data_IF_626165223427
#
_entry.id   IF_626165223427
#
_cell.length_a   1.000
_cell.length_b   1.000
_cell.length_c   1.000
_cell.angle_alpha   90.00
_cell.angle_beta   90.00
_cell.angle_gamma   90.00
#
_symmetry.space_group_name_H-M   'P 1'
#
loop_
_entity.id
_entity.type
_entity.pdbx_description
1 polymer ?
#
# COMPACT_ATOMS: atom_id res chain seq x y z
N UNK A 1 -21.36 -9.83 -5.93
CA UNK A 1 -20.55 -9.22 -5.72
C UNK A 1 -19.18 -9.95 -6.43
N UNK A 2 -18.45 -9.07 -6.94
CA UNK A 2 -17.72 -9.95 -8.05
C UNK A 2 -16.65 -10.71 -7.08
N UNK A 3 -15.73 -11.67 -7.06
CA UNK A 3 -14.63 -12.63 -6.98
C UNK A 3 -13.95 -12.48 -7.78
N UNK A 4 -12.40 -12.74 -7.66
CA UNK A 4 -11.62 -12.81 -9.24
C UNK A 4 -10.72 -14.33 -8.75
N UNK A 5 -10.82 -15.56 -9.31
CA UNK A 5 -10.15 -16.14 -8.84
C UNK A 5 -8.83 -16.22 -9.44
N UNK A 6 -7.71 -16.19 -8.37
CA UNK A 6 -6.21 -15.92 -9.07
C UNK A 6 -5.34 -16.87 -9.42
N UNK A 7 -5.99 -18.38 -8.84
CA UNK A 7 -5.04 -19.58 -9.20
C UNK A 7 -5.96 -20.11 -9.48
N UNK A 8 -5.65 -22.04 -10.14
CA UNK A 8 -5.62 -22.99 -10.00
C UNK A 8 -6.67 -23.43 -8.74
N UNK A 9 -5.97 -23.22 -7.73
CA UNK A 9 -6.46 -23.93 -6.54
C UNK A 9 -7.69 -23.06 -5.72
N UNK A 10 -8.12 -21.97 -6.55
CA UNK A 10 -9.84 -21.47 -6.42
C UNK A 10 -9.36 -20.42 -4.85
N UNK A 11 -8.44 -19.80 -5.04
CA UNK A 11 -8.36 -18.11 -3.94
C UNK A 11 -8.58 -17.66 -4.70
N UNK A 12 -9.57 -16.97 -3.86
CA UNK A 12 -10.38 -16.22 -4.77
C UNK A 12 -10.24 -14.37 -3.59
N UNK A 13 -9.80 -13.43 -4.64
CA UNK A 13 -10.01 -11.87 -4.23
C UNK A 13 -11.15 -11.13 -3.88
N UNK A 14 -12.06 -10.75 -2.95
CA UNK A 14 -13.04 -9.78 -3.42
C UNK A 14 -12.63 -8.52 -3.53
N UNK A 15 -12.75 -7.82 -5.15
CA UNK A 15 -13.08 -6.60 -5.52
C UNK A 15 -14.28 -5.92 -5.49
N UNK A 16 -14.03 -4.65 -5.58
CA UNK A 16 -15.32 -3.33 -6.35
C UNK A 16 -14.42 -2.53 -7.82
N UNK A 17 -15.70 -2.06 -8.41
CA UNK A 17 -15.12 -1.77 -9.92
C UNK A 17 -15.90 -0.50 -9.79
N UNK A 18 -15.51 0.37 -10.14
CA UNK A 18 -16.01 1.40 -10.54
C UNK A 18 -16.22 1.79 -12.24
N UNK A 19 -16.16 0.30 -12.86
CA UNK A 19 -16.79 0.43 -14.38
C UNK A 19 -15.64 1.46 -14.88
N UNK A 20 -15.70 0.82 -16.82
CA UNK A 20 -15.51 1.96 -17.39
C UNK A 20 -15.51 3.21 -17.14
N UNK A 21 -14.49 4.36 -17.14
CA UNK A 21 -15.14 5.99 -17.12
C UNK A 21 -15.59 6.35 -18.75
N UNK A 22 -16.97 6.87 -18.33
CA UNK A 22 -18.04 7.59 -19.37
C UNK A 22 -16.74 8.50 -20.35
N UNK A 23 -17.36 7.59 -21.62
CA UNK A 23 -16.96 8.55 -23.40
C UNK A 23 -15.26 8.16 -23.54
N UNK A 24 -14.85 7.34 -22.72
CA UNK A 24 -13.17 7.13 -22.63
C UNK A 24 -13.17 5.36 -23.35
N UNK A 25 -12.49 5.50 -24.50
CA UNK A 25 -12.08 4.04 -25.05
C UNK A 25 -10.47 3.71 -24.49
N UNK A 26 -9.95 4.21 -23.71
CA UNK A 26 -8.26 4.30 -23.45
C UNK A 26 -8.51 5.30 -22.09
N UNK A 27 -7.96 4.15 -20.97
CA UNK A 27 -8.12 4.87 -19.60
C UNK A 27 -7.28 4.44 -18.62
N UNK A 28 -6.46 5.26 -17.44
CA UNK A 28 -5.57 4.68 -16.63
C UNK A 28 -6.73 3.89 -15.65
N UNK A 29 -6.39 2.49 -15.41
CA UNK A 29 -6.98 1.50 -14.25
C UNK A 29 -5.73 1.62 -12.54
N UNK A 30 -6.83 1.96 -11.95
CA UNK A 30 -5.84 1.84 -10.58
C UNK A 30 -6.36 1.33 -9.56
N UNK A 31 -5.85 0.07 -9.24
CA UNK A 31 -5.79 -0.51 -7.95
C UNK A 31 -5.65 -0.18 -7.07
N UNK A 32 -6.26 -0.81 -5.88
CA UNK A 32 -6.03 0.49 -4.78
C UNK A 32 -6.14 -1.16 -3.62
N UNK A 33 -5.47 -1.46 -3.14
CA UNK A 33 -4.64 -2.46 -1.59
C UNK A 33 -5.16 -1.58 -0.47
N UNK A 34 -5.90 -1.98 0.51
CA UNK A 34 -6.43 -1.91 1.86
C UNK A 34 -5.10 -1.75 3.12
N UNK A 35 -5.05 -0.90 4.04
CA UNK A 35 -3.95 -1.15 5.21
C UNK A 35 -4.12 -2.18 6.27
N UNK A 36 -3.66 -1.72 7.21
CA UNK A 36 -3.73 -2.94 8.12
C UNK A 36 -4.74 -2.64 9.09
N UNK A 37 -5.67 -3.47 9.18
CA UNK A 37 -7.20 -4.11 10.11
C UNK A 37 -8.41 -2.99 9.72
N UNK A 38 -7.93 -2.92 8.21
CA UNK A 38 -8.88 -1.95 7.86
C UNK A 38 -8.76 -2.78 6.19
N UNK A 39 -10.46 -3.01 5.59
CA UNK A 39 -10.46 -3.41 4.94
C UNK A 39 -10.79 -2.33 3.37
N UNK A 40 -11.09 -3.05 2.17
CA UNK A 40 -11.34 -2.69 0.85
C UNK A 40 -12.77 -2.76 0.67
N UNK A 41 -13.82 -3.69 2.28
CA UNK A 41 -15.12 -3.01 2.13
C UNK A 41 -15.73 -4.86 2.26
N UNK A 42 -17.20 -4.49 2.12
CA UNK A 42 -18.26 -5.32 1.45
C UNK A 42 -19.73 -4.20 1.57
N UNK A 43 -20.27 -3.44 0.30
CA UNK A 43 -20.94 -2.29 0.65
C UNK A 43 -21.11 -1.12 1.13
N UNK A 44 -19.64 -0.84 2.00
CA UNK A 44 -19.07 0.85 2.29
C UNK A 44 -17.46 -0.12 2.50
N UNK A 45 -16.97 0.82 2.02
CA UNK A 45 -15.29 0.78 2.05
C UNK A 45 -14.82 2.00 2.34
N UNK A 46 -13.23 1.95 3.07
CA UNK A 46 -12.85 2.98 3.18
C UNK A 46 -12.37 4.03 2.23
N UNK A 47 -12.53 3.22 0.83
CA UNK A 47 -12.33 3.93 -0.59
C UNK A 47 -13.59 4.80 -0.81
N UNK A 48 -15.10 4.30 -0.22
CA UNK A 48 -16.19 4.34 -1.42
C UNK A 48 -16.38 5.39 -1.24
N UNK A 49 -15.75 6.85 -0.63
CA UNK A 49 -16.04 8.68 -0.98
C UNK A 49 -15.60 8.69 -2.01
N UNK A 50 -14.42 7.86 -2.48
CA UNK A 50 -13.10 8.06 -3.63
C UNK A 50 -14.13 8.03 -5.19
N UNK A 51 -14.70 6.94 -4.61
CA UNK A 51 -15.54 6.04 -6.18
C UNK A 51 -16.25 7.01 -6.64
N UNK A 52 -17.17 7.88 -6.29
CA UNK A 52 -18.11 9.22 -7.57
C UNK A 52 -16.94 9.64 -8.41
N UNK A 53 -15.55 9.85 -7.53
CA UNK A 53 -14.69 10.89 -8.51
C UNK A 53 -14.05 10.54 -9.57
N UNK A 54 -14.04 8.68 -9.75
CA UNK A 54 -13.28 7.88 -10.39
C UNK A 54 -13.77 8.59 -12.33
N UNK A 55 -14.66 8.45 -12.26
CA UNK A 55 -15.19 9.03 -14.13
C UNK A 55 -15.13 10.31 -14.30
N UNK A 56 -15.27 11.38 -13.27
CA UNK A 56 -14.91 12.47 -13.13
C UNK A 56 -13.68 13.15 -13.94
N UNK A 57 -12.49 11.81 -13.22
CA UNK A 57 -10.98 12.25 -13.69
C UNK A 57 -10.50 11.17 -14.71
N UNK A 58 -11.76 10.83 -14.85
CA UNK A 58 -11.17 9.46 -16.40
C UNK A 58 -10.64 8.71 -15.33
N UNK A 59 -10.58 7.84 -14.68
CA UNK A 59 -10.40 6.53 -14.12
C UNK A 59 -11.07 5.88 -13.93
N UNK A 60 -10.31 4.51 -14.18
CA UNK A 60 -11.51 3.14 -13.46
C UNK A 60 -10.67 2.80 -12.08
N UNK A 61 -10.92 2.58 -11.00
CA UNK A 61 -10.75 2.19 -9.60
C UNK A 61 -11.74 1.00 -9.31
N UNK A 62 -10.29 0.48 -8.95
CA UNK A 62 -10.70 -0.94 -8.49
C UNK A 62 -10.31 -0.95 -6.85
N UNK A 63 -11.02 -1.49 -6.12
CA UNK A 63 -10.59 -1.80 -4.49
C UNK A 63 -10.28 -3.40 -4.57
N UNK A 64 -9.79 -3.92 -3.60
CA UNK A 64 -9.32 -5.27 -3.41
C UNK A 64 -9.12 -5.23 -2.03
N UNK A 65 -9.68 -6.80 -1.52
CA UNK A 65 -9.32 -6.90 -0.11
C UNK A 65 -8.14 -8.14 -0.38
N UNK A 66 -7.39 -8.06 0.65
CA UNK A 66 -6.11 -9.25 0.61
C UNK A 66 -6.92 -10.32 0.68
N UNK A 67 -6.32 -11.67 1.05
CA UNK A 67 -6.72 -13.07 1.61
C UNK A 67 -6.39 -12.37 3.03
N UNK A 68 -7.10 -13.36 3.39
CA UNK A 68 -7.56 -12.98 4.66
C UNK A 68 -8.50 -11.87 5.56
N UNK A 69 -8.71 -11.23 4.68
CA UNK A 69 -9.85 -9.57 4.70
C UNK A 69 -11.04 -10.37 4.06
N UNK A 70 -12.49 -10.00 4.79
CA UNK A 70 -13.96 -10.24 4.34
C UNK A 70 -13.59 -10.53 2.88
N UNK A 71 -14.54 -11.59 2.39
CA UNK A 71 -15.02 -11.64 1.02
C UNK A 71 -13.53 -12.46 0.25
N UNK A 72 -12.60 -12.89 0.82
CA UNK A 72 -11.48 -13.15 -0.10
C UNK A 72 -11.44 -14.10 1.10
N UNK A 73 -10.31 -15.30 0.00
CA UNK A 73 -10.40 -16.51 0.90
C UNK A 73 -8.92 -16.77 1.81
N UNK A 74 -9.41 -16.84 3.11
CA UNK A 74 -8.61 -17.35 4.36
C UNK A 74 -7.08 -17.76 4.28
N UNK A 75 -6.05 -17.41 4.92
CA UNK A 75 -5.14 -18.25 5.08
C UNK A 75 -5.42 -19.34 5.66
N UNK A 76 -4.47 -20.87 5.58
CA UNK A 76 -4.36 -21.88 6.33
C UNK A 76 -3.41 -21.77 7.05
N UNK A 77 -3.32 -22.46 8.59
CA UNK A 77 -2.77 -22.54 9.34
C UNK A 77 -1.12 -23.04 8.43
N UNK A 78 -0.71 -23.68 7.49
CA UNK A 78 0.28 -23.56 7.16
C UNK A 78 0.96 -22.80 6.01
N UNK A 79 0.33 -21.93 5.29
CA UNK A 79 0.38 -20.86 4.87
C UNK A 79 1.07 -19.77 5.79
N UNK A 80 0.10 -19.42 7.16
CA UNK A 80 0.70 -18.78 7.78
C UNK A 80 2.21 -19.10 8.46
N UNK A 81 2.11 -20.59 9.03
CA UNK A 81 3.89 -20.64 9.61
C UNK A 81 4.79 -20.57 8.80
N UNK A 82 4.52 -20.24 7.25
CA UNK A 82 5.72 -19.54 6.81
C UNK A 82 6.01 -18.44 7.39
N UNK A 83 5.50 -17.28 7.62
CA UNK A 83 5.40 -16.13 7.74
C UNK A 83 5.92 -15.81 9.79
N UNK A 84 5.24 -17.09 10.21
CA UNK A 84 6.23 -17.57 11.54
C UNK A 84 7.42 -17.89 12.02
N UNK A 85 7.77 -18.47 10.27
CA UNK A 85 8.85 -19.52 10.51
C UNK A 85 10.61 -18.85 11.53
N UNK A 86 10.71 -19.66 11.86
CA UNK A 86 12.36 -18.85 12.73
C UNK A 86 13.45 -18.94 11.15
N UNK A 87 13.03 -19.74 10.45
CA UNK A 87 13.57 -19.85 9.07
C UNK A 87 13.71 -18.74 8.33
N UNK A 88 14.64 -17.39 7.84
CA UNK A 88 14.60 -16.56 7.05
C UNK A 88 14.10 -16.87 5.88
N UNK A 89 14.65 -17.60 5.03
CA UNK A 89 14.08 -18.41 3.35
C UNK A 89 12.77 -18.88 3.33
N UNK A 90 12.34 -19.67 4.67
CA UNK A 90 10.68 -19.95 4.70
C UNK A 90 10.06 -18.83 4.56
N UNK A 91 9.89 -17.51 6.09
CA UNK A 91 9.68 -16.11 6.26
C UNK A 91 9.90 -15.57 4.96
N UNK A 92 10.71 -15.49 4.13
CA UNK A 92 10.62 -14.38 2.43
C UNK A 92 9.81 -15.40 1.34
N UNK A 93 9.58 -16.58 1.38
CA UNK A 93 8.89 -16.99 0.80
C UNK A 93 7.22 -17.29 0.94
N UNK A 94 7.01 -17.05 2.19
CA UNK A 94 5.44 -16.26 2.83
C UNK A 94 5.74 -14.81 2.37
N UNK A 95 6.80 -13.72 2.37
CA UNK A 95 6.31 -12.65 1.93
C UNK A 95 6.01 -12.61 -0.06
N UNK A 96 6.85 -13.31 -0.21
CA UNK A 96 6.65 -13.29 -1.64
C UNK A 96 5.50 -13.87 -2.13
N UNK A 97 5.02 -14.69 -1.50
CA UNK A 97 3.68 -15.83 -1.71
C UNK A 97 2.26 -14.21 -1.55
N UNK A 98 2.56 -13.12 -0.59
CA UNK A 98 1.56 -12.37 -0.42
C UNK A 98 1.93 -10.94 -1.91
N UNK A 99 3.03 -10.94 -2.11
CA UNK A 99 3.39 -10.05 -3.18
C UNK A 99 2.65 -10.75 -4.22
N UNK A 100 2.99 -12.50 -4.24
CA UNK A 100 2.69 -12.97 -5.57
C UNK A 100 1.32 -12.97 -5.99
N UNK A 101 0.46 -12.99 -4.82
CA UNK A 101 -1.11 -12.85 -5.24
C UNK A 101 -1.90 -11.71 -5.42
N UNK A 102 -1.27 -10.70 -5.03
CA UNK A 102 -1.50 -9.64 -5.24
C UNK A 102 -1.21 -9.07 -6.85
N UNK A 103 -0.15 -9.75 -7.26
CA UNK A 103 0.30 -9.74 -8.83
C UNK A 103 -0.65 -10.57 -9.43
N UNK A 104 -1.36 -11.55 -9.12
CA UNK A 104 -1.78 -12.58 -9.76
C UNK A 104 -3.47 -11.80 -10.18
N UNK A 105 -3.85 -11.04 -8.79
CA UNK A 105 -5.12 -10.00 -9.36
C UNK A 105 -5.22 -9.04 -9.97
N UNK A 106 -3.79 -8.31 -10.38
CA UNK A 106 -3.73 -7.62 -10.95
C UNK A 106 -3.86 -7.94 -12.91
N UNK A 107 -3.27 -9.03 -12.48
CA UNK A 107 -3.10 -10.25 -14.03
C UNK A 107 -4.39 -9.96 -14.62
N UNK A 108 -5.39 -10.83 -13.31
CA UNK A 108 -6.65 -10.84 -13.64
C UNK A 108 -7.19 -9.52 -14.12
N UNK A 109 -7.25 -8.48 -13.30
CA UNK A 109 -7.43 -7.25 -13.99
C UNK A 109 -7.28 -7.03 -15.36
N UNK A 110 -5.99 -7.45 -16.14
CA UNK A 110 -5.62 -6.97 -17.26
C UNK A 110 -6.26 -7.72 -18.38
N UNK A 111 -6.06 -9.21 -18.05
CA UNK A 111 -7.19 -10.23 -19.06
C UNK A 111 -7.92 -10.36 -18.98
N UNK A 112 -8.90 -10.63 -17.63
CA UNK A 112 -10.02 -10.15 -16.96
C UNK A 112 -11.21 -9.43 -17.26
N UNK A 113 -10.49 -8.67 -17.08
CA UNK A 113 -11.53 -7.04 -17.16
C UNK A 113 -11.04 -6.11 -18.19
N UNK A 114 -9.67 -6.63 -19.23
CA UNK A 114 -9.71 -6.33 -19.95
C UNK A 114 -9.60 -4.82 -20.17
N UNK A 115 -8.57 -4.61 -19.71
CA UNK A 115 -8.27 -2.96 -19.44
C UNK A 115 -7.28 -2.42 -20.72
N UNK A 116 -6.96 -1.11 -20.64
CA UNK A 116 -6.38 -1.00 -22.04
C UNK A 116 -4.69 -0.95 -21.70
N UNK A 117 -4.01 -1.24 -22.59
CA UNK A 117 -2.47 -1.16 -22.13
C UNK A 117 -1.91 0.06 -22.05
N UNK A 118 -0.80 0.17 -21.42
CA UNK A 118 -0.15 1.22 -21.60
C UNK A 118 0.47 1.80 -22.95
N UNK A 119 0.05 2.58 -23.58
CA UNK A 119 0.57 3.36 -24.61
C UNK A 119 1.27 5.04 -24.39
N UNK A 120 2.54 5.24 -25.27
CA UNK A 120 2.59 6.47 -25.01
C UNK A 120 4.10 6.44 -23.87
N UNK A 121 4.63 7.88 -24.20
CA UNK A 121 5.52 7.84 -23.30
C UNK A 121 5.20 9.11 -23.01
N UNK A 122 5.61 9.63 -21.44
CA UNK A 122 5.69 10.82 -20.69
C UNK A 122 4.60 11.19 -20.34
N UNK A 123 4.13 12.13 -20.60
CA UNK A 123 2.98 13.12 -20.29
C UNK A 123 1.94 12.79 -21.36
N UNK A 124 2.30 11.73 -22.39
CA UNK A 124 1.35 11.40 -23.22
C UNK A 124 0.96 10.41 -22.66
N UNK A 125 1.38 9.33 -21.96
CA UNK A 125 0.79 8.13 -21.26
C UNK A 125 0.00 7.82 -21.48
N UNK A 126 -1.17 6.98 -22.22
CA UNK A 126 -2.63 6.49 -22.02
C UNK A 126 -2.72 5.43 -21.74
N UNK A 127 -3.85 4.42 -21.20
CA UNK A 127 -4.34 3.61 -20.89
C UNK A 127 -3.33 2.99 -19.63
N UNK A 128 -3.22 2.04 -19.58
CA UNK A 128 -2.52 1.18 -18.28
C UNK A 128 -2.85 1.06 -16.71
N UNK A 129 -2.31 0.63 -15.90
CA UNK A 129 -2.74 -0.27 -14.81
C UNK A 129 -1.17 1.13 -13.61
N UNK A 130 -2.03 1.20 -12.45
CA UNK A 130 -1.32 1.59 -11.46
C UNK A 130 -1.91 0.90 -10.39
N UNK A 131 -0.79 0.77 -9.15
CA UNK A 131 -1.25 -0.07 -8.09
C UNK A 131 -0.95 0.76 -7.61
N UNK A 132 -1.56 0.86 -6.16
CA UNK A 132 -1.95 1.97 -4.89
C UNK A 132 -1.82 0.87 -3.72
N UNK A 133 -0.59 0.81 -2.77
CA UNK A 133 -0.47 0.16 -1.97
C UNK A 133 -0.51 1.15 -0.60
N UNK A 134 -1.48 0.93 0.38
CA UNK A 134 -1.47 1.70 1.36
C UNK A 134 -0.90 1.03 2.26
N UNK A 135 -0.50 1.96 2.64
CA UNK A 135 -0.04 1.41 4.72
C UNK A 135 1.17 0.08 4.30
N UNK A 136 0.81 -0.71 5.53
CA UNK A 136 1.42 -1.68 5.68
C UNK A 136 1.38 -2.56 4.52
N UNK A 137 0.59 -2.32 3.50
CA UNK A 137 0.53 -3.49 2.43
C UNK A 137 1.47 -2.87 1.18
N UNK A 138 2.10 -1.87 1.88
CA UNK A 138 3.14 -1.46 1.00
C UNK A 138 4.64 -2.60 0.84
N UNK A 139 4.14 -3.17 1.92
CA UNK A 139 5.37 -4.84 2.04
C UNK A 139 5.01 -5.67 0.90
N UNK A 140 3.85 -5.61 0.04
CA UNK A 140 3.56 -6.86 -0.64
C UNK A 140 4.13 -5.76 -1.78
N UNK A 141 4.01 -4.60 -2.51
CA UNK A 141 4.39 -3.64 -3.09
C UNK A 141 6.09 -3.52 -3.66
N UNK A 142 6.69 -3.81 -2.43
CA UNK A 142 8.35 -4.00 -2.53
C UNK A 142 8.80 -5.37 -2.45
N UNK A 143 7.83 -6.44 -2.35
CA UNK A 143 7.94 -7.72 -2.98
C UNK A 143 7.42 -8.09 -4.68
N UNK A 144 6.84 -7.43 -4.92
CA UNK A 144 7.09 -7.48 -6.10
C UNK A 144 7.27 -7.01 -7.05
N UNK A 145 8.74 -5.65 -6.52
CA UNK A 145 9.27 -4.73 -7.28
C UNK A 145 11.05 -5.47 -7.26
N UNK A 146 11.13 -5.69 -5.79
CA UNK A 146 12.10 -6.28 -5.41
C UNK A 146 12.83 -7.60 -5.27
N UNK A 147 11.79 -8.78 -4.98
CA UNK A 147 12.35 -9.61 -5.49
C UNK A 147 11.78 -10.62 -6.71
N UNK A 148 12.29 -10.52 -8.03
CA UNK A 148 12.47 -11.39 -9.00
C UNK A 148 11.41 -13.28 -9.13
N UNK A 149 11.67 -13.95 -7.67
CA UNK A 149 11.30 -14.49 -7.34
C UNK A 149 9.51 -14.55 -7.07
N UNK A 150 9.04 -12.94 -7.14
CA UNK A 150 7.60 -12.85 -6.48
C UNK A 150 6.99 -12.79 -7.39
N UNK A 151 7.03 -12.18 -8.83
CA UNK A 151 6.77 -12.07 -10.08
C UNK A 151 6.94 -13.59 -11.18
N UNK A 152 8.19 -14.21 -10.96
CA UNK A 152 8.40 -15.49 -12.21
C UNK A 152 8.42 -14.62 -13.40
N UNK A 153 8.16 -15.66 -14.67
CA UNK A 153 8.15 -15.35 -16.29
C UNK A 153 6.81 -14.46 -16.17
N UNK A 154 6.27 -15.19 -16.10
CA UNK A 154 4.48 -15.41 -16.71
C UNK A 154 4.12 -14.17 -16.31
N UNK A 155 3.90 -14.04 -14.99
CA UNK A 155 3.40 -12.71 -14.67
C UNK A 155 4.27 -11.38 -14.82
N UNK A 156 5.33 -11.79 -14.98
CA UNK A 156 6.41 -10.54 -15.52
C UNK A 156 5.88 -9.68 -16.86
N UNK A 157 5.62 -11.10 -17.47
CA UNK A 157 5.51 -11.01 -19.25
C UNK A 157 3.84 -10.20 -19.18
N UNK A 158 3.26 -10.90 -18.42
CA UNK A 158 1.72 -10.20 -18.59
C UNK A 158 1.47 -9.00 -17.75
N UNK A 159 2.26 -8.39 -16.95
CA UNK A 159 1.73 -7.41 -16.18
C UNK A 159 3.03 -6.15 -16.72
N UNK A 160 4.07 -6.52 -17.52
CA UNK A 160 4.55 -5.28 -18.24
C UNK A 160 4.25 -4.42 -18.82
N UNK A 161 3.22 -4.90 -20.08
CA UNK A 161 2.66 -3.90 -20.94
C UNK A 161 1.77 -2.73 -19.96
N UNK A 162 1.34 -3.03 -18.97
CA UNK A 162 0.46 -2.75 -18.42
C UNK A 162 0.98 -1.75 -17.30
N UNK A 163 1.68 -2.01 -15.91
CA UNK A 163 1.46 -1.49 -14.66
C UNK A 163 2.89 -0.39 -15.29
N UNK A 164 2.57 0.47 -14.67
CA UNK A 164 3.26 1.53 -14.99
C UNK A 164 3.96 2.57 -13.48
N UNK A 165 3.02 2.14 -12.62
CA UNK A 165 3.92 3.56 -11.46
C UNK A 165 3.22 2.21 -10.48
N UNK A 166 3.85 2.11 -9.54
CA UNK A 166 3.43 1.48 -7.94
C UNK A 166 3.84 2.72 -7.06
N UNK A 167 2.40 3.00 -6.20
CA UNK A 167 2.44 4.06 -5.38
C UNK A 167 2.19 3.25 -3.81
N UNK A 168 3.35 4.08 -3.17
CA UNK A 168 3.41 3.89 -1.53
C UNK A 168 2.45 4.74 -1.28
N UNK A 169 1.41 4.93 -0.61
CA UNK A 169 0.28 5.44 0.10
C UNK A 169 0.37 6.09 1.71
N UNK A 170 1.69 6.44 2.12
CA UNK A 170 1.49 6.51 3.74
C UNK A 170 2.31 5.46 4.34
N UNK A 171 3.20 4.46 3.93
CA UNK A 171 3.62 3.34 4.53
C UNK A 171 4.94 3.51 5.18
N UNK A 172 4.79 2.57 6.52
CA UNK A 172 5.02 2.81 7.42
C UNK A 172 6.88 2.27 7.64
N UNK A 173 7.66 3.14 8.25
CA UNK A 173 9.31 2.43 8.26
C UNK A 173 9.22 0.96 8.02
N UNK A 174 8.36 0.08 8.92
CA UNK A 174 8.56 -1.16 8.58
C UNK A 174 7.91 -2.42 7.73
N UNK A 175 7.75 -1.43 6.01
CA UNK A 175 7.48 -1.74 4.83
C UNK A 175 8.57 -1.68 4.35
N UNK A 176 9.73 -1.02 4.77
CA UNK A 176 11.30 -1.04 4.50
C UNK A 176 12.27 -1.52 5.13
N UNK A 177 11.57 -2.33 6.25
CA UNK A 177 12.37 -3.30 7.33
C UNK A 177 13.33 -2.12 8.11
N UNK A 178 12.92 -0.95 8.72
CA UNK A 178 13.47 -0.18 9.37
C UNK A 178 12.70 0.12 10.56
N UNK A 179 12.93 -0.30 12.09
CA UNK A 179 12.49 0.20 13.07
C UNK A 179 13.24 0.66 13.88
N UNK A 180 13.01 1.91 13.90
CA UNK A 180 14.01 3.57 14.69
C UNK A 180 13.36 3.17 16.27
N UNK A 181 14.42 3.38 16.94
CA UNK A 181 14.38 3.23 18.41
C UNK A 181 14.00 5.03 18.47
N UNK A 182 12.37 5.87 18.84
CA UNK A 182 12.50 7.27 18.84
C UNK A 182 11.89 7.37 20.62
N UNK A 183 11.92 6.28 20.90
CA UNK A 183 11.38 6.32 22.63
C UNK A 183 9.92 6.28 22.65
N UNK A 184 9.36 5.82 21.48
CA UNK A 184 7.92 5.75 21.49
C UNK A 184 7.59 4.60 20.59
N UNK A 185 7.00 3.53 21.55
CA UNK A 185 6.17 2.15 20.54
C UNK A 185 5.21 2.59 19.42
N UNK A 186 4.82 1.62 18.57
CA UNK A 186 3.64 1.18 18.20
C UNK A 186 2.81 0.97 19.24
N UNK A 187 1.74 0.85 19.41
CA UNK A 187 0.38 0.34 20.20
C UNK A 187 0.22 -1.13 20.41
N UNK A 188 0.64 -1.76 19.33
CA UNK A 188 0.87 -3.01 19.47
C UNK A 188 2.07 -3.74 19.79
N UNK A 189 3.23 -3.06 19.96
CA UNK A 189 4.63 -2.81 20.66
C UNK A 189 4.50 -2.65 22.51
N UNK A 190 3.76 -1.45 22.44
CA UNK A 190 3.60 -1.25 23.92
C UNK A 190 3.33 -2.21 24.85
N UNK A 191 3.71 -2.68 25.94
CA UNK A 191 3.84 -3.45 27.06
C UNK A 191 2.51 -3.04 27.93
N UNK A 192 2.79 -1.47 28.03
CA UNK A 192 1.48 -0.92 29.08
C UNK A 192 0.00 -0.61 28.81
N UNK A 193 -0.09 -1.47 27.52
CA UNK A 193 -1.74 -1.55 26.89
C UNK A 193 -1.67 -2.91 26.88
N UNK A 194 -2.74 -3.28 27.55
CA UNK A 194 -3.43 -4.12 27.72
C UNK A 194 -3.94 -5.00 26.03
N UNK A 195 -3.56 -6.51 26.11
CA UNK A 195 -4.07 -7.18 24.55
C UNK A 195 -5.09 -7.33 24.22
N UNK A 196 -6.05 -7.09 24.80
CA UNK A 196 -7.45 -6.76 24.15
C UNK A 196 -7.72 -5.15 24.03
N UNK A 197 -6.76 -4.76 24.63
CA UNK A 197 -7.48 -2.88 24.26
C UNK A 197 -6.23 -2.23 23.18
N UNK A 198 -5.46 -3.20 22.73
CA UNK A 198 -4.20 -3.17 21.16
C UNK A 198 -5.03 -2.42 19.98
N UNK A 199 -5.64 -3.55 19.52
CA UNK A 199 -6.45 -2.82 18.36
C UNK A 199 -7.34 -1.60 18.62
N UNK A 200 -8.03 -1.50 19.61
CA UNK A 200 -8.78 -0.52 19.53
C UNK A 200 -7.93 0.93 20.18
N UNK A 201 -6.67 0.80 20.80
CA UNK A 201 -6.09 1.92 20.67
C UNK A 201 -5.18 2.32 19.41
N UNK A 202 -4.64 1.13 18.41
CA UNK A 202 -4.37 0.85 17.18
C UNK A 202 -4.75 1.64 16.45
N UNK A 203 -6.63 1.70 16.15
CA UNK A 203 -7.23 1.95 15.72
C UNK A 203 -7.27 3.68 15.58
N UNK A 204 -7.57 4.29 16.93
CA UNK A 204 -7.22 5.75 17.14
C UNK A 204 -6.06 6.29 16.74
N UNK A 205 -4.80 5.78 17.13
CA UNK A 205 -3.63 5.94 16.35
C UNK A 205 -3.54 6.31 15.10
N UNK A 206 -3.55 5.31 14.85
CA UNK A 206 -3.28 5.23 13.10
C UNK A 206 -4.32 6.03 12.41
N UNK A 207 -5.43 6.49 13.11
CA UNK A 207 -6.23 8.07 12.42
C UNK A 207 -6.34 9.35 12.71
N UNK A 208 -5.34 9.15 14.66
CA UNK A 208 -5.17 10.26 14.82
C UNK A 208 -4.40 11.05 13.90
N UNK A 209 -4.36 12.70 14.09
CA UNK A 209 -3.90 13.79 13.04
C UNK A 209 -2.73 13.82 14.00
N UNK A 210 -1.58 14.07 13.00
CA UNK A 210 -0.34 14.77 14.48
C UNK A 210 0.42 15.76 13.56
N UNK A 211 0.70 16.90 14.39
CA UNK A 211 1.97 17.83 14.00
C UNK A 211 3.40 16.75 13.61
N UNK A 212 3.91 17.47 12.50
CA UNK A 212 5.08 17.41 11.66
C UNK A 212 6.00 18.01 11.99
N UNK A 213 7.55 17.66 11.64
CA UNK A 213 8.46 18.41 11.80
C UNK A 213 8.28 19.34 10.68
N UNK A 214 8.44 20.71 11.13
CA UNK A 214 8.72 21.83 10.18
C UNK A 214 8.96 21.70 8.50
N UNK A 215 8.60 22.37 7.61
CA UNK A 215 9.37 22.29 6.69
C UNK A 215 10.92 22.31 6.55
N UNK A 216 11.72 22.08 5.92
CA UNK A 216 13.00 22.24 5.89
C UNK A 216 14.14 21.54 7.40
N UNK A 217 13.17 20.98 8.82
CA UNK A 217 13.46 20.11 9.59
C UNK A 217 13.63 18.26 9.40
N UNK A 218 14.81 17.59 9.46
CA UNK A 218 15.40 16.41 9.05
C UNK A 218 14.12 16.11 10.02
N UNK A 219 13.72 14.88 9.87
CA UNK A 219 12.99 13.44 10.79
C UNK A 219 14.10 13.16 11.45
N UNK A 220 14.08 13.10 12.17
CA UNK A 220 15.07 12.42 13.53
C UNK A 220 14.42 11.76 14.69
N UNK A 221 15.38 10.80 15.32
CA UNK A 221 14.09 10.67 17.01
C UNK A 221 13.88 11.79 17.64
N UNK A 222 14.97 13.02 17.82
CA UNK A 222 14.83 14.34 18.26
C UNK A 222 13.88 15.25 17.86
N UNK A 223 13.69 15.55 16.72
CA UNK A 223 12.46 16.20 15.98
C UNK A 223 10.76 15.72 16.02
N UNK A 224 11.14 14.32 15.92
CA UNK A 224 10.14 13.99 16.26
C UNK A 224 9.34 13.86 17.96
N UNK A 225 10.52 13.85 18.93
CA UNK A 225 10.51 14.30 20.01
C UNK A 225 9.97 15.54 20.60
N UNK A 226 10.01 16.56 19.51
CA UNK A 226 10.18 17.48 19.52
C UNK A 226 8.65 18.08 19.23
N UNK A 227 8.59 17.60 17.86
CA UNK A 227 7.28 18.43 17.19
C UNK A 227 6.52 17.51 16.98
N UNK A 228 6.42 16.02 17.10
CA UNK A 228 5.07 15.07 16.74
C UNK A 228 4.17 15.33 18.40
N UNK A 229 3.18 15.44 18.24
CA UNK A 229 2.10 15.66 19.27
C UNK A 229 0.54 15.45 18.13
N UNK A 230 -0.76 14.81 18.88
CA UNK A 230 -1.82 14.39 18.24
C UNK A 230 -2.30 15.64 18.56
N UNK A 231 -2.92 16.16 17.16
CA UNK A 231 -3.88 17.10 17.37
C UNK A 231 -5.45 16.90 17.70
N UNK A 232 -5.64 18.42 18.52
CA UNK A 232 -7.33 18.01 19.35
C UNK A 232 -8.57 17.83 18.45
N UNK A 233 -8.23 16.82 17.16
CA UNK A 233 -9.26 16.20 16.44
C UNK A 233 -9.76 14.82 16.30
N UNK A 234 -10.73 14.50 16.21
CA UNK A 234 -11.88 12.98 16.39
C UNK A 234 -10.80 12.52 14.70
N UNK A 235 -9.93 11.33 15.61
CA UNK A 235 -9.33 10.50 14.78
C UNK A 235 -10.51 10.08 13.39
N UNK A 236 -10.17 10.04 12.73
CA UNK A 236 -11.00 9.49 11.32
C UNK A 236 -11.98 8.00 11.29
N UNK A 237 -11.19 7.14 11.46
CA UNK A 237 -12.21 6.23 12.35
C UNK A 237 -12.91 5.88 13.12
N UNK A 238 -12.89 7.49 13.87
CA UNK A 238 -13.92 7.29 15.17
C UNK A 238 -14.93 8.14 14.42
N UNK A 239 -15.12 8.79 13.45
CA UNK A 239 -15.72 9.26 12.90
C UNK A 239 -17.61 8.50 12.00
N UNK A 240 -16.84 6.95 11.99
CA UNK A 240 -17.50 6.51 11.40
C UNK A 240 -18.99 6.02 12.35
N UNK A 241 -19.95 5.67 11.14
CA UNK A 241 -21.14 4.80 12.28
C UNK A 241 -20.96 4.03 12.65
N UNK A 242 -21.23 3.65 13.49
CA UNK A 242 -21.04 2.10 14.36
C UNK A 242 -21.28 0.97 13.62
N UNK A 243 -21.99 1.34 12.27
CA UNK A 243 -22.28 -0.17 11.45
C UNK A 243 -21.22 -0.03 10.50
N UNK A 244 -21.24 1.40 9.86
CA UNK A 244 -19.68 1.94 9.02
C UNK A 244 -18.53 1.28 9.77
N UNK A 245 -18.21 1.23 10.97
CA UNK A 245 -16.72 0.80 11.98
C UNK A 245 -16.88 -0.45 11.83
N UNK A 246 -18.01 -1.50 11.83
CA UNK A 246 -17.97 -2.67 11.73
C UNK A 246 -18.30 -3.53 10.51
N UNK A 247 -18.05 -2.64 9.36
CA UNK A 247 -17.96 -3.13 8.18
C UNK A 247 -16.79 -2.80 7.42
N UNK A 248 -16.16 -1.25 8.07
CA UNK A 248 -14.35 -1.14 7.98
C UNK A 248 -13.37 -1.92 8.70
N UNK A 249 -13.82 -2.30 9.56
CA UNK A 249 -12.36 -2.84 10.79
C UNK A 249 -12.29 -3.96 10.74
N UNK A 250 -11.44 -4.68 10.19
CA UNK A 250 -11.22 -6.03 10.90
C UNK A 250 -10.43 -6.58 11.55
N UNK A 251 -11.22 -7.32 12.70
CA UNK A 251 -10.23 -7.51 13.93
C UNK A 251 -10.06 -9.23 13.62
N UNK A 252 -9.75 -10.26 15.32
CA UNK A 252 -9.57 -11.66 14.81
C UNK A 252 -8.18 -11.80 14.09
N UNK A 253 -8.78 -12.74 12.61
CA UNK A 253 -7.61 -13.25 12.09
C UNK A 253 -6.74 -12.28 11.10
N UNK A 254 -7.03 -10.89 10.99
CA UNK A 254 -6.02 -9.66 10.25
C UNK A 254 -5.37 -9.32 11.22
N UNK A 255 -5.85 -9.77 12.61
CA UNK A 255 -4.70 -8.57 13.57
C UNK A 255 -3.34 -9.71 13.17
N UNK A 256 -4.12 -11.51 13.44
CA UNK A 256 -2.53 -11.99 13.63
C UNK A 256 -2.03 -11.95 12.33
N UNK A 257 -2.61 -12.26 11.95
CA UNK A 257 -2.09 -12.08 10.36
C UNK A 257 -0.99 -11.05 9.83
N UNK A 258 -1.19 -9.28 10.21
CA UNK A 258 -0.78 -8.24 10.30
C UNK A 258 0.48 -7.73 11.14
N UNK A 259 0.18 -9.11 12.35
CA UNK A 259 1.22 -8.90 13.25
C UNK A 259 2.09 -10.06 13.11
N UNK A 260 2.31 -11.22 12.07
CA UNK A 260 3.35 -11.78 11.10
C UNK A 260 3.72 -11.65 10.53
N UNK A 261 3.06 -10.33 9.36
CA UNK A 261 3.40 -9.62 8.65
C UNK A 261 4.94 -8.82 9.20
N UNK A 262 4.13 -7.62 10.23
CA UNK A 262 5.01 -7.12 11.14
C UNK A 262 6.37 -7.79 11.44
N UNK A 263 6.05 -9.03 11.88
CA UNK A 263 7.40 -9.80 12.53
C UNK A 263 8.35 -10.79 11.78
N UNK A 264 7.55 -10.92 10.46
CA UNK A 264 9.33 -10.78 9.66
C UNK A 264 10.41 -10.47 9.63
N UNK A 265 11.28 -11.01 9.40
CA UNK A 265 12.87 -10.61 9.77
C UNK A 265 12.76 -9.12 8.96
N UNK A 266 13.09 -8.43 9.33
CA UNK A 266 13.08 -6.85 8.80
C UNK A 266 14.19 -6.46 7.51
N UNK A 267 15.41 -7.57 7.24
CA UNK A 267 16.38 -7.97 6.15
C UNK A 267 15.56 -8.35 4.80
N UNK A 268 14.45 -9.38 5.38
CA UNK A 268 13.51 -9.33 4.02
C UNK A 268 13.08 -8.15 3.41
N UNK A 269 12.60 -6.88 4.17
CA UNK A 269 11.48 -6.12 3.70
C UNK A 269 12.61 -5.16 3.08
N UNK A 270 14.14 -4.62 3.77
CA UNK A 270 15.28 -4.01 3.84
C UNK A 270 15.81 -4.28 2.39
N UNK A 271 16.11 -5.79 2.03
CA UNK A 271 16.83 -6.14 0.74
C UNK A 271 15.61 -6.01 -0.09
N UNK A 272 13.88 -6.13 -0.12
CA UNK A 272 13.29 -6.15 -1.38
C UNK A 272 13.19 -4.70 -1.39
N UNK A 273 13.62 -3.39 -0.65
CA UNK A 273 12.69 -2.22 -0.40
C UNK A 273 14.28 -1.70 -1.29
N UNK A 274 15.50 -1.88 -0.85
CA UNK A 274 16.52 -1.59 -1.70
C UNK A 274 16.34 -1.94 -2.85
N UNK A 275 16.90 -3.20 -3.36
CA UNK A 275 16.04 -3.66 -4.56
C UNK A 275 15.12 -3.30 -5.68
N UNK A 276 14.18 -2.83 -5.08
CA UNK A 276 13.00 -2.39 -5.79
C UNK A 276 13.56 -0.40 -6.21
N UNK A 277 14.27 0.17 -5.63
CA UNK A 277 14.94 1.26 -6.10
C UNK A 277 15.88 1.21 -6.58
N UNK A 278 16.82 0.49 -6.13
CA UNK A 278 18.47 0.28 -6.63
C UNK A 278 18.35 -0.44 -8.00
N UNK A 279 18.04 -1.75 -8.15
CA UNK A 279 17.65 -2.03 -9.15
C UNK A 279 16.32 -2.50 -10.45
N UNK A 280 16.12 -1.53 -11.11
CA UNK A 280 14.97 -1.77 -11.96
C UNK A 280 15.03 -2.85 -12.74
N UNK A 281 16.17 -2.88 -13.01
CA UNK A 281 16.81 -3.97 -14.05
C UNK A 281 16.09 -5.71 -14.00
N UNK A 282 15.99 -5.67 -12.25
CA UNK A 282 15.61 -6.85 -12.18
C UNK A 282 14.25 -7.37 -12.29
N UNK A 283 13.07 -6.35 -11.60
CA UNK A 283 12.06 -6.68 -12.12
C UNK A 283 11.01 -5.57 -12.85
N UNK A 284 10.37 -5.38 -14.00
CA UNK A 284 9.40 -4.70 -14.17
C UNK A 284 10.27 -3.40 -14.54
N UNK A 285 11.22 -2.78 -15.35
CA UNK A 285 11.95 -2.19 -15.37
C UNK A 285 11.62 -0.71 -15.72
N UNK A 286 9.98 -0.50 -16.24
CA UNK A 286 9.57 0.50 -16.69
C UNK A 286 8.82 0.98 -15.72
N UNK A 287 8.83 0.51 -14.47
CA UNK A 287 7.49 0.96 -13.85
C UNK A 287 8.46 1.58 -12.42
N UNK A 288 7.39 3.30 -12.77
CA UNK A 288 8.00 4.47 -11.85
C UNK A 288 7.36 3.56 -10.17
N UNK A 289 8.43 4.32 -9.37
CA UNK A 289 7.62 4.63 -7.63
C UNK A 289 6.73 5.92 -7.71
N UNK A 290 6.23 5.77 -7.03
CA UNK A 290 5.57 7.39 -6.50
C UNK A 290 5.31 7.04 -4.73
N UNK A 291 5.74 7.87 -3.95
CA UNK A 291 5.45 7.69 -2.48
C UNK A 291 4.94 8.78 -2.45
N UNK A 292 3.34 8.90 -1.71
CA UNK A 292 2.75 9.64 -1.46
C UNK A 292 2.38 9.18 0.12
N UNK A 293 3.12 10.80 0.64
CA UNK A 293 3.42 10.57 2.42
C UNK A 293 2.51 12.20 2.68
N UNK A 294 1.73 11.20 3.91
CA UNK A 294 0.24 12.30 4.85
C UNK A 294 1.13 13.18 5.68
N UNK A 295 0.95 14.74 6.08
CA UNK A 295 1.99 15.42 6.85
C UNK A 295 0.83 15.06 8.40
N UNK A 296 0.74 14.51 8.32
CA UNK A 296 -0.23 14.65 9.89
C UNK A 296 -0.75 13.14 9.98
N UNK A 297 0.52 12.62 9.83
CA UNK A 297 0.18 10.80 9.60
C UNK A 297 1.01 10.49 10.68
N UNK A 298 0.56 9.63 11.24
CA UNK A 298 1.56 8.85 12.86
C UNK A 298 3.14 8.40 13.06
N UNK A 299 3.34 8.88 13.33
CA UNK A 299 5.38 8.61 13.02
C UNK A 299 5.81 7.82 12.47
N UNK A 300 5.13 6.56 12.56
CA UNK A 300 6.22 5.38 11.72
C UNK A 300 6.08 5.57 10.18
N UNK A 301 4.57 6.46 9.86
CA UNK A 301 4.36 6.74 8.17
C UNK A 301 5.21 7.83 8.26
N UNK A 302 5.79 8.91 9.16
CA UNK A 302 6.60 9.77 9.08
C UNK A 302 8.09 9.53 8.49
N UNK A 303 8.22 8.50 9.76
CA UNK A 303 9.37 7.88 9.44
C UNK A 303 9.64 7.09 7.87
N UNK A 304 8.55 6.58 7.62
CA UNK A 304 8.11 5.60 6.53
C UNK A 304 8.72 6.58 5.30
N UNK A 305 8.34 7.76 5.48
CA UNK A 305 8.48 8.87 4.39
C UNK A 305 10.01 9.25 4.85
N UNK A 306 10.85 9.42 5.38
CA UNK A 306 12.32 9.74 5.65
C UNK A 306 13.08 8.56 4.62
N UNK A 307 12.20 7.28 5.12
CA UNK A 307 13.21 6.25 4.49
C UNK A 307 13.32 6.40 3.16
N UNK A 308 11.76 6.52 2.29
CA UNK A 308 11.24 6.87 0.97
C UNK A 308 12.56 7.69 0.72
N UNK A 309 12.54 8.98 0.85
CA UNK A 309 13.42 10.17 0.51
C UNK A 309 14.59 9.42 0.31
N UNK A 310 15.38 8.76 1.34
CA UNK A 310 16.68 8.41 1.45
C UNK A 310 16.73 6.87 0.23
N UNK A 311 15.94 6.64 0.35
CA UNK A 311 15.90 4.90 -1.29
C UNK A 311 15.94 5.82 -2.42
N UNK A 312 15.14 7.02 -2.27
CA UNK A 312 14.85 7.63 -4.03
C UNK A 312 16.76 8.49 -3.88
N UNK A 313 16.84 8.71 -3.18
CA UNK A 313 18.78 9.88 -3.37
C UNK A 313 19.09 8.97 -3.20
N UNK A 314 19.45 7.38 -3.13
CA UNK A 314 20.46 6.81 -3.02
C UNK A 314 20.88 6.62 -5.04
N UNK A 315 22.57 6.21 -4.92
CA UNK A 315 22.46 5.72 -6.08
C UNK A 315 22.42 4.35 -6.51
N UNK A 316 22.04 3.94 -8.00
CA UNK A 316 21.73 2.99 -8.22
C UNK A 316 23.04 1.80 -7.63
N UNK A 317 22.56 0.35 -8.19
CA UNK A 317 24.14 -0.36 -7.37
C UNK A 317 24.92 -0.60 -8.40
N UNK A 318 25.89 -1.47 -8.67
CA UNK A 318 26.90 -0.82 -9.24
C UNK A 318 26.53 -1.47 -10.17
N UNK A 319 26.68 -1.35 -11.72
CA UNK A 319 26.27 -1.71 -13.28
C UNK A 319 24.30 -1.99 -13.02
N UNK A 320 23.82 -1.61 -12.04
CA UNK A 320 22.19 -1.35 -12.38
C UNK A 320 21.25 -0.35 -12.83
N UNK A 321 20.51 -0.21 -13.04
CA UNK A 321 19.42 0.96 -13.21
C UNK A 321 18.43 0.88 -11.99
N UNK A 322 18.52 1.97 -11.51
CA UNK A 322 18.05 3.31 -10.71
C UNK A 322 16.33 3.16 -11.02
N UNK A 323 15.55 2.88 -10.52
CA UNK A 323 14.38 2.94 -10.49
C UNK A 323 14.23 4.83 -10.46
N UNK A 324 12.99 4.75 -11.69
CA UNK A 324 12.52 6.30 -11.47
C UNK A 324 11.48 6.18 -10.35
N UNK A 325 11.98 7.22 -9.39
CA UNK A 325 10.79 7.56 -7.96
C UNK A 325 10.45 8.60 -7.93
N UNK A 326 9.32 9.18 -7.56
CA UNK A 326 8.97 10.48 -6.86
C UNK A 326 8.09 10.31 -5.73
N UNK A 327 8.27 11.62 -5.03
CA UNK A 327 8.00 11.68 -3.50
C UNK A 327 7.23 12.89 -3.46
N UNK A 328 5.89 13.01 -2.92
CA UNK A 328 4.96 13.70 -2.69
C UNK A 328 4.59 13.47 -1.18
N UNK A 329 4.64 15.05 -0.89
CA UNK A 329 4.00 15.45 0.55
C UNK A 329 2.45 15.81 -0.01
N UNK A 330 1.73 15.69 0.97
CA UNK A 330 0.21 15.49 1.07
C UNK A 330 -0.23 16.37 2.44
N UNK A 331 0.31 18.25 2.32
CA UNK A 331 -0.33 19.23 3.38
C UNK A 331 -1.37 19.01 3.44
N UNK A 332 -1.14 18.63 5.17
CA UNK A 332 -3.11 18.73 5.77
C UNK A 332 -3.65 17.25 5.83
N UNK A 333 -3.52 16.45 5.62
CA UNK A 333 -3.78 15.37 5.07
C UNK A 333 -2.82 14.20 6.17
N UNK A 334 -4.45 13.25 7.10
CA UNK A 334 -3.56 12.20 7.37
C UNK A 334 -3.67 10.79 7.22
N UNK A 335 -3.29 10.17 7.67
CA UNK A 335 -2.79 8.32 7.28
C UNK A 335 -4.33 7.72 6.41
N UNK A 336 -5.40 8.27 6.51
CA UNK A 336 -6.46 7.92 5.73
C UNK A 336 -6.93 9.04 5.17
N UNK A 337 -6.22 10.08 4.23
CA UNK A 337 -6.64 11.20 3.08
C UNK A 337 -7.94 10.53 2.11
N UNK A 338 -7.71 9.21 1.83
CA UNK A 338 -8.94 8.53 0.74
C UNK A 338 -10.20 8.57 1.56
N UNK A 339 -10.42 8.99 2.71
CA UNK A 339 -11.86 9.51 3.90
C UNK A 339 -12.01 10.78 3.98
N UNK A 340 -11.04 11.37 4.49
CA UNK A 340 -11.11 12.75 4.82
C UNK A 340 -10.80 13.58 3.26
N UNK A 341 -10.09 13.54 2.51
CA UNK A 341 -10.00 14.48 1.06
C UNK A 341 -10.10 13.59 0.13
N UNK A 342 -11.20 12.33 -0.43
CA UNK A 342 -11.37 11.42 -1.58
C UNK A 342 -11.14 12.21 -2.75
N UNK A 343 -11.59 13.59 -3.33
CA UNK A 343 -11.59 13.98 -4.08
C UNK A 343 -9.90 14.11 -4.54
N UNK A 344 -9.60 14.85 -3.55
CA UNK A 344 -8.27 15.61 -3.73
C UNK A 344 -7.41 14.47 -3.77
N UNK A 345 -7.48 13.29 -3.79
CA UNK A 345 -6.71 11.99 -4.08
C UNK A 345 -7.02 11.19 -5.27
N UNK A 346 -8.46 11.37 -5.48
CA UNK A 346 -8.55 10.63 -7.04
C UNK A 346 -7.66 11.48 -8.08
N UNK A 347 -7.76 13.15 -7.77
CA UNK A 347 -7.18 14.11 -8.70
C UNK A 347 -6.11 14.00 -8.49
N UNK A 348 -5.35 13.28 -7.67
CA UNK A 348 -3.87 13.48 -7.37
C UNK A 348 -2.96 12.50 -8.16
N UNK A 349 -4.32 10.93 -7.83
CA UNK A 349 -3.95 9.81 -8.54
C UNK A 349 -3.94 9.93 -9.75
N UNK A 350 -4.81 10.72 -11.00
CA UNK A 350 -5.28 10.92 -11.81
C UNK A 350 -4.31 11.77 -12.89
N UNK A 351 -3.63 12.81 -11.88
CA UNK A 351 -2.56 13.91 -12.18
C UNK A 351 -1.20 12.88 -12.77
N UNK A 352 -0.83 11.77 -11.52
CA UNK A 352 0.05 10.76 -11.51
C UNK A 352 0.01 9.81 -12.80
N UNK A 353 -0.64 9.71 -13.40
CA UNK A 353 -1.18 8.86 -14.56
C UNK A 353 -0.57 9.39 -16.00
N UNK A 354 -0.94 10.96 -15.56
CA UNK A 354 -0.66 11.94 -16.84
C UNK A 354 0.81 12.16 -17.01
N UNK A 355 1.83 11.69 -16.43
CA UNK A 355 2.76 12.57 -15.74
C UNK A 355 3.01 14.17 -15.33
N UNK A 356 1.77 14.72 -14.84
CA UNK A 356 1.66 16.22 -14.90
C UNK A 356 1.63 16.81 -13.42
N UNK A 357 2.71 15.87 -12.17
CA UNK A 357 2.98 16.11 -10.93
C UNK A 357 4.03 17.00 -10.74
#
# INVERSE_FOLDING_TARGET
MPRAQIDDNGTCIYYEDTGVPHGSVTYPTIVITHGALINSGMSITIFERMLPYASKYGLRIITMNNRGYHGSTPYTEEELAHLASPDVEVQAHGVRRLGQETAQFLAYVCQTLRIPVATGEGAKKEGGLVLVAWSMYGTVAVSILGDPRTMGSDLTATLAPYLRTVVFLDSPSATFGVFPDIGRGTPFGDPTIPNERKSDVFIDWVSAYHTSPPDGVPITAESLHEYYTVLPRTPTLRTLSPEDYQRVIELGDCVRLTGLIVATDEKIHHKYAHCAFSDAGAVLPDVNILYLAAAQAPWASMWGAKVAEELIGEAADQGKKKRKATFLRLKGANHLVQWDEPERLVRLLAESCNDSL
#
